data_IF_710178158326
#
_entry.id   IF_710178158326
#
_cell.length_a   1.000
_cell.length_b   1.000
_cell.length_c   1.000
_cell.angle_alpha   90.00
_cell.angle_beta   90.00
_cell.angle_gamma   90.00
#
_symmetry.space_group_name_H-M   'P 1'
#
loop_
_entity.id
_entity.type
_entity.pdbx_description
1 polymer ?
#
# COMPACT_ATOMS: atom_id res chain seq x y z
N UNK A 1 -21.10 -19.30 -25.13
CA UNK A 1 -20.86 -18.31 -23.63
C UNK A 1 -21.00 -19.40 -22.84
N UNK A 2 -19.41 -19.28 -22.19
CA UNK A 2 -19.79 -19.95 -20.57
C UNK A 2 -20.42 -18.68 -19.62
N UNK A 3 -21.12 -19.50 -18.86
CA UNK A 3 -21.98 -18.85 -18.07
C UNK A 3 -21.20 -18.92 -16.78
N UNK A 4 -21.12 -17.58 -15.54
CA UNK A 4 -20.16 -17.54 -14.27
C UNK A 4 -21.17 -18.33 -13.25
N UNK A 5 -20.46 -19.81 -12.80
CA UNK A 5 -20.79 -20.40 -11.87
C UNK A 5 -21.36 -19.72 -10.55
N UNK A 6 -20.79 -18.81 -10.66
CA UNK A 6 -20.96 -17.81 -8.82
C UNK A 6 -22.36 -17.30 -9.28
N UNK A 7 -22.27 -16.08 -10.51
CA UNK A 7 -23.14 -15.03 -10.25
C UNK A 7 -24.00 -15.26 -11.98
N UNK A 8 -23.86 -16.07 -12.53
CA UNK A 8 -24.99 -16.67 -13.45
C UNK A 8 -24.38 -15.93 -14.79
N UNK A 9 -24.00 -14.66 -14.65
CA UNK A 9 -23.51 -13.91 -15.83
C UNK A 9 -22.83 -14.43 -16.94
N UNK A 10 -23.46 -14.40 -18.45
CA UNK A 10 -22.56 -14.76 -19.31
C UNK A 10 -21.41 -14.17 -20.10
N UNK A 11 -20.10 -14.62 -20.12
CA UNK A 11 -18.79 -14.03 -20.44
C UNK A 11 -18.44 -14.68 -21.90
N UNK A 12 -17.45 -14.02 -22.54
CA UNK A 12 -16.75 -14.50 -23.78
C UNK A 12 -16.11 -15.79 -23.34
N UNK A 13 -16.11 -16.54 -24.25
CA UNK A 13 -15.60 -18.04 -24.23
C UNK A 13 -13.70 -17.90 -23.89
N UNK A 14 -13.42 -16.94 -23.73
CA UNK A 14 -11.60 -16.23 -23.70
C UNK A 14 -11.11 -15.54 -21.90
N UNK A 15 -12.83 -15.42 -22.03
CA UNK A 15 -12.99 -14.34 -20.76
C UNK A 15 -12.18 -15.37 -19.55
N UNK A 16 -11.15 -14.77 -19.10
CA UNK A 16 -10.03 -15.25 -17.96
C UNK A 16 -11.10 -15.00 -16.75
N UNK A 17 -11.75 -13.64 -16.62
CA UNK A 17 -12.64 -13.86 -15.19
C UNK A 17 -13.90 -12.79 -15.73
N UNK A 18 -14.73 -13.39 -14.63
CA UNK A 18 -16.54 -12.63 -14.98
C UNK A 18 -16.19 -11.05 -14.73
N UNK A 19 -17.16 -10.95 -16.03
CA UNK A 19 -17.05 -9.43 -16.31
C UNK A 19 -18.21 -8.61 -15.12
N UNK A 20 -18.41 -9.80 -14.43
CA UNK A 20 -20.08 -8.91 -13.35
C UNK A 20 -19.13 -9.30 -11.66
N UNK A 21 -18.78 -10.34 -11.82
CA UNK A 21 -18.38 -10.53 -9.86
C UNK A 21 -16.84 -11.05 -9.79
N UNK A 22 -15.78 -10.57 -10.84
CA UNK A 22 -14.99 -10.91 -11.17
C UNK A 22 -14.17 -12.57 -10.82
N UNK A 23 -15.11 -13.57 -10.49
CA UNK A 23 -14.58 -14.93 -10.26
C UNK A 23 -13.95 -15.41 -11.54
N UNK A 24 -12.51 -16.02 -10.88
CA UNK A 24 -11.99 -16.55 -12.31
C UNK A 24 -12.78 -17.72 -13.26
N UNK A 25 -12.41 -17.45 -14.23
CA UNK A 25 -13.25 -18.42 -15.46
C UNK A 25 -12.16 -19.24 -15.64
N UNK A 26 -12.19 -20.58 -15.24
CA UNK A 26 -11.46 -21.61 -15.59
C UNK A 26 -12.00 -21.84 -16.75
N UNK A 27 -10.97 -21.55 -17.76
CA UNK A 27 -11.42 -22.12 -19.46
C UNK A 27 -11.65 -23.44 -19.78
N UNK A 28 -12.54 -24.15 -19.19
CA UNK A 28 -12.60 -25.52 -19.72
C UNK A 28 -12.49 -25.59 -21.58
N UNK A 29 -10.61 -26.07 -21.21
CA UNK A 29 -10.30 -26.25 -22.26
C UNK A 29 -9.35 -27.18 -21.88
N UNK A 30 -8.46 -27.35 -21.03
CA UNK A 30 -8.05 -28.48 -20.12
C UNK A 30 -8.92 -29.58 -19.87
N UNK A 31 -9.03 -30.51 -20.99
CA UNK A 31 -9.12 -32.42 -21.18
C UNK A 31 -8.42 -32.58 -19.78
N UNK A 32 -8.76 -33.01 -18.74
CA UNK A 32 -7.53 -33.86 -17.72
C UNK A 32 -6.78 -34.57 -18.45
N UNK A 33 -5.18 -34.84 -18.35
CA UNK A 33 -4.60 -35.50 -19.05
C UNK A 33 -4.98 -37.30 -18.85
N UNK A 34 -5.08 -38.49 -19.49
CA UNK A 34 -5.37 -39.44 -19.24
C UNK A 34 -4.44 -40.15 -18.15
N UNK A 35 -5.21 -40.71 -17.29
CA UNK A 35 -4.70 -41.46 -16.05
C UNK A 35 -3.20 -42.12 -16.38
N UNK A 36 -2.09 -41.98 -15.81
CA UNK A 36 -0.67 -42.14 -16.61
C UNK A 36 -0.52 -43.62 -16.34
N UNK A 37 0.05 -44.74 -16.69
CA UNK A 37 0.26 -46.29 -16.72
C UNK A 37 0.04 -46.88 -15.09
N UNK A 38 -0.08 -47.15 -14.78
CA UNK A 38 0.29 -47.62 -13.50
C UNK A 38 2.09 -47.61 -13.15
N UNK A 39 2.38 -47.31 -12.24
CA UNK A 39 4.12 -47.84 -12.09
C UNK A 39 5.08 -46.32 -12.91
N UNK A 40 4.88 -45.54 -13.13
CA UNK A 40 5.35 -44.40 -13.28
C UNK A 40 5.17 -43.70 -12.18
N UNK A 41 6.58 -43.36 -11.43
CA UNK A 41 6.67 -42.30 -10.47
C UNK A 41 6.62 -40.57 -11.16
N UNK A 42 6.20 -39.50 -10.46
CA UNK A 42 5.79 -38.46 -10.86
C UNK A 42 6.90 -37.54 -10.92
N UNK A 43 8.12 -37.47 -12.11
CA UNK A 43 8.68 -36.56 -12.23
C UNK A 43 7.89 -35.62 -12.26
N UNK A 44 8.19 -34.25 -11.39
CA UNK A 44 7.67 -32.57 -11.35
C UNK A 44 8.26 -32.58 -12.99
N UNK A 45 7.42 -31.32 -13.43
CA UNK A 45 7.39 -30.86 -14.93
C UNK A 45 8.72 -29.97 -14.77
N UNK A 46 9.08 -29.62 -15.57
CA UNK A 46 10.64 -28.41 -15.61
C UNK A 46 10.29 -27.28 -14.65
N UNK A 47 10.51 -26.63 -14.45
CA UNK A 47 10.54 -24.91 -13.75
C UNK A 47 9.53 -24.21 -15.51
N UNK A 48 9.09 -23.24 -15.41
CA UNK A 48 8.58 -22.36 -16.30
C UNK A 48 9.85 -20.99 -16.66
N UNK A 49 10.21 -20.84 -17.71
CA UNK A 49 11.22 -19.86 -18.10
C UNK A 49 10.98 -18.91 -17.17
N UNK A 50 12.27 -18.18 -17.21
CA UNK A 50 12.14 -16.73 -16.05
C UNK A 50 11.13 -15.82 -17.62
N UNK A 51 10.06 -14.93 -16.27
CA UNK A 51 9.08 -14.31 -17.19
C UNK A 51 10.17 -12.87 -16.78
N UNK A 52 10.29 -12.24 -17.54
CA UNK A 52 10.15 -10.93 -17.13
C UNK A 52 9.71 -9.98 -16.13
N UNK A 53 9.99 -9.65 -15.27
CA UNK A 53 9.60 -8.96 -13.93
C UNK A 53 8.41 -7.84 -14.11
N UNK A 54 6.97 -8.41 -14.03
CA UNK A 54 6.01 -7.74 -13.71
C UNK A 54 6.42 -7.93 -12.20
N UNK A 55 5.98 -6.04 -11.18
CA UNK A 55 5.96 -6.62 -9.94
C UNK A 55 4.18 -7.52 -9.67
N UNK A 56 4.52 -8.86 -9.79
CA UNK A 56 3.44 -9.62 -9.22
C UNK A 56 2.68 -8.94 -7.49
N UNK A 57 2.11 -8.07 -7.37
CA UNK A 57 1.02 -7.83 -5.92
C UNK A 57 0.32 -9.27 -6.20
N UNK A 58 0.79 -9.80 -5.18
CA UNK A 58 -0.14 -11.18 -4.76
C UNK A 58 -0.58 -11.11 -3.64
N UNK A 59 -1.82 -10.92 -3.08
CA UNK A 59 -2.62 -10.82 -2.02
C UNK A 59 -2.22 -12.37 -1.20
N UNK A 60 -0.86 -12.85 -0.62
CA UNK A 60 -1.09 -14.26 0.02
C UNK A 60 0.25 -14.58 0.26
N UNK A 61 0.26 -14.59 1.52
CA UNK A 61 1.06 -15.14 2.29
C UNK A 61 2.63 -15.33 1.55
N UNK A 62 3.84 -14.91 2.76
CA UNK A 62 4.76 -15.36 2.93
C UNK A 62 5.96 -15.34 1.73
N UNK A 63 5.70 -13.53 1.27
CA UNK A 63 7.43 -13.53 0.20
C UNK A 63 8.42 -13.30 1.29
N UNK A 64 9.48 -14.27 1.58
CA UNK A 64 10.43 -13.66 2.38
C UNK A 64 11.35 -12.72 2.13
N UNK A 65 11.63 -11.75 2.75
CA UNK A 65 12.18 -10.18 2.09
C UNK A 65 13.70 -10.31 3.10
N UNK A 66 14.29 -9.12 2.54
CA UNK A 66 15.75 -9.03 2.85
C UNK A 66 15.14 -8.56 4.51
N UNK A 67 14.11 -8.42 4.92
CA UNK A 67 13.69 -7.58 6.57
C UNK A 67 13.03 -8.81 7.36
N UNK A 68 12.60 -9.93 6.41
CA UNK A 68 12.02 -10.81 7.17
C UNK A 68 10.61 -10.53 7.07
N UNK A 69 9.91 -9.33 7.14
CA UNK A 69 8.74 -9.12 7.27
C UNK A 69 7.78 -8.95 6.22
N UNK A 70 6.36 -9.13 6.51
CA UNK A 70 5.43 -9.53 4.99
C UNK A 70 5.01 -8.09 4.88
N UNK A 71 4.72 -7.88 3.99
CA UNK A 71 5.20 -6.13 3.17
C UNK A 71 3.98 -5.47 3.34
N UNK A 72 2.75 -6.21 4.27
CA UNK A 72 1.56 -5.27 4.99
C UNK A 72 2.49 -4.55 6.26
N UNK A 73 2.79 -5.68 6.98
CA UNK A 73 3.23 -5.39 8.06
C UNK A 73 4.77 -4.53 8.12
N UNK A 74 5.36 -4.32 7.50
CA UNK A 74 6.15 -3.14 6.85
C UNK A 74 5.82 -1.88 6.65
N UNK A 75 4.80 -1.90 5.78
CA UNK A 75 4.22 -0.62 5.56
C UNK A 75 3.23 -0.18 6.73
N UNK A 76 2.67 -0.88 7.36
CA UNK A 76 2.28 -0.54 8.81
C UNK A 76 3.46 0.06 9.63
N UNK A 77 4.54 -0.98 9.70
CA UNK A 77 5.40 -0.07 10.66
C UNK A 77 5.97 1.41 10.47
N UNK A 78 5.93 1.57 9.02
CA UNK A 78 6.09 2.88 8.61
C UNK A 78 5.76 4.13 9.23
N UNK A 79 4.59 3.73 10.17
CA UNK A 79 3.29 4.81 10.30
C UNK A 79 3.39 4.87 11.92
N UNK A 80 4.09 4.02 12.84
CA UNK A 80 4.19 3.86 14.20
C UNK A 80 4.78 5.31 14.95
N UNK A 81 5.64 5.56 14.45
CA UNK A 81 6.68 6.76 14.91
C UNK A 81 6.27 7.80 14.27
N UNK A 82 5.01 7.40 13.01
CA UNK A 82 5.24 8.84 12.20
C UNK A 82 6.50 8.97 11.24
N UNK A 83 7.00 10.15 10.54
CA UNK A 83 7.67 10.72 9.64
C UNK A 83 9.12 9.64 10.04
N UNK A 84 9.56 9.57 11.38
CA UNK A 84 10.87 8.81 11.55
C UNK A 84 10.98 7.48 11.26
N UNK A 85 9.78 6.81 11.59
CA UNK A 85 9.67 5.65 11.39
C UNK A 85 9.51 5.53 9.36
N UNK A 86 8.89 5.89 9.06
CA UNK A 86 9.13 6.36 7.53
C UNK A 86 10.44 6.53 6.95
N UNK A 87 11.19 7.87 7.31
CA UNK A 87 12.39 7.65 6.59
C UNK A 87 13.10 6.43 7.21
N UNK A 88 13.12 5.62 8.26
CA UNK A 88 13.82 4.20 8.58
C UNK A 88 13.50 3.39 7.30
N UNK A 89 12.69 3.10 7.02
CA UNK A 89 11.49 2.17 6.08
C UNK A 89 12.28 2.97 4.44
N UNK A 90 11.80 3.82 4.37
CA UNK A 90 12.47 4.18 2.69
C UNK A 90 13.68 4.34 2.65
N UNK A 91 14.64 4.17 3.19
CA UNK A 91 16.51 3.97 3.02
C UNK A 91 16.61 2.41 2.90
N UNK A 92 16.07 1.69 4.11
CA UNK A 92 16.22 0.42 4.29
C UNK A 92 15.31 -0.61 3.26
N UNK A 93 14.42 -0.30 3.28
CA UNK A 93 13.65 -1.23 2.58
C UNK A 93 13.08 -0.83 1.16
N UNK A 94 13.53 -1.94 -0.19
CA UNK A 94 14.01 -1.70 -1.38
C UNK A 94 12.50 -1.73 -2.32
N UNK A 95 11.67 -2.41 -1.34
CA UNK A 95 10.41 -2.74 -2.18
C UNK A 95 9.76 -1.32 -1.91
N UNK A 96 9.10 -1.23 -3.72
CA UNK A 96 7.98 -0.24 -3.94
C UNK A 96 7.07 0.05 -3.31
N UNK A 97 6.42 -0.79 -3.01
CA UNK A 97 4.90 -0.67 -2.03
C UNK A 97 5.26 -0.15 -0.60
N UNK A 98 6.33 -0.50 -0.15
CA UNK A 98 6.78 -0.13 1.23
C UNK A 98 7.39 1.41 1.05
N UNK A 99 8.12 1.72 0.39
CA UNK A 99 8.79 2.81 0.17
C UNK A 99 7.70 4.00 -0.24
N UNK A 100 6.28 3.65 -0.85
CA UNK A 100 5.30 4.21 -1.05
C UNK A 100 4.47 4.78 0.54
N UNK A 101 4.51 3.85 1.17
CA UNK A 101 4.19 3.80 2.71
C UNK A 101 4.86 4.65 3.40
N UNK A 102 6.35 4.34 3.23
CA UNK A 102 7.49 5.18 3.96
C UNK A 102 7.22 6.80 3.22
N UNK A 103 6.93 7.11 2.60
CA UNK A 103 7.14 8.47 2.27
C UNK A 103 5.90 9.39 1.91
N UNK A 104 4.76 8.37 2.07
CA UNK A 104 3.27 8.95 2.79
C UNK A 104 3.69 9.21 4.12
N UNK A 105 4.55 8.63 4.83
CA UNK A 105 4.18 8.97 6.68
C UNK A 105 5.25 9.92 6.84
N UNK A 106 6.55 10.24 5.97
CA UNK A 106 7.47 11.05 5.59
C UNK A 106 6.43 12.87 5.72
N UNK A 107 5.86 12.67 3.98
CA UNK A 107 4.55 13.82 3.85
C UNK A 107 3.91 14.44 4.69
N UNK A 108 3.30 13.38 5.40
CA UNK A 108 1.88 13.63 5.99
C UNK A 108 2.52 13.67 7.56
N UNK A 109 3.62 13.04 8.31
CA UNK A 109 3.53 13.64 9.36
C UNK A 109 4.89 14.27 9.39
N UNK A 110 5.65 14.68 8.74
CA UNK A 110 6.52 15.16 8.58
C UNK A 110 6.10 16.67 8.80
N UNK A 111 4.99 16.87 7.83
CA UNK A 111 4.33 18.17 7.05
C UNK A 111 3.67 19.12 8.19
N UNK A 112 2.74 17.89 9.01
CA UNK A 112 2.04 17.86 9.78
C UNK A 112 2.93 18.60 11.44
N UNK A 113 4.30 18.03 11.38
CA UNK A 113 5.00 18.37 12.86
C UNK A 113 5.99 19.72 12.14
N UNK A 114 6.42 20.17 11.20
CA UNK A 114 6.85 21.32 10.51
C UNK A 114 5.55 22.58 10.61
N UNK A 115 4.30 22.10 10.06
CA UNK A 115 3.18 22.92 10.32
C UNK A 115 3.29 23.28 11.77
N UNK A 116 3.01 22.87 12.91
CA UNK A 116 2.58 22.75 14.06
C UNK A 116 3.79 23.80 14.44
N UNK A 117 5.49 23.51 14.62
CA UNK A 117 6.12 24.25 14.61
C UNK A 117 6.24 25.61 14.18
N UNK A 118 6.11 26.06 13.15
CA UNK A 118 5.92 27.45 12.53
C UNK A 118 4.52 27.77 13.44
N UNK A 119 3.33 27.50 13.37
CA UNK A 119 2.42 27.64 13.86
C UNK A 119 2.82 28.37 15.16
N UNK A 120 3.78 26.86 16.48
CA UNK A 120 3.51 27.40 17.84
C UNK A 120 4.66 28.51 18.00
N UNK A 121 5.41 28.94 16.83
CA UNK A 121 6.80 30.19 17.13
C UNK A 121 5.84 31.25 16.64
N UNK A 122 4.35 31.20 15.65
CA UNK A 122 3.65 32.63 14.60
C UNK A 122 2.45 32.87 15.95
N UNK A 123 2.21 32.05 17.03
CA UNK A 123 1.03 32.42 17.77
C UNK A 123 1.28 33.26 18.61
N UNK A 124 2.58 33.05 19.89
CA UNK A 124 2.87 33.71 20.45
C UNK A 124 2.81 35.58 19.84
N UNK A 125 3.76 35.61 19.04
CA UNK A 125 4.09 36.95 18.45
C UNK A 125 2.73 37.71 17.68
N UNK A 126 1.30 37.36 17.52
CA UNK A 126 0.27 37.70 16.97
C UNK A 126 -0.53 37.64 18.84
N UNK A 127 -0.03 37.10 19.39
CA UNK A 127 -0.67 37.50 21.00
C UNK A 127 -0.36 38.33 21.74
N UNK A 128 0.61 38.38 21.82
CA UNK A 128 1.88 39.66 22.32
C UNK A 128 1.58 41.09 21.43
N UNK A 129 1.64 41.28 20.05
CA UNK A 129 1.30 42.19 19.49
C UNK A 129 -0.28 42.73 19.69
N UNK A 130 -1.55 41.79 19.69
CA UNK A 130 -2.83 42.13 19.91
C UNK A 130 -3.03 42.77 21.39
N UNK A 131 -2.01 41.82 22.14
CA UNK A 131 -2.14 42.44 23.76
C UNK A 131 -1.63 44.35 23.92
N UNK A 132 -0.47 44.24 22.76
CA UNK A 132 0.09 45.85 23.03
C UNK A 132 -0.90 46.45 21.95
N UNK A 133 -1.51 46.15 21.78
CA UNK A 133 -2.47 47.21 20.52
C UNK A 133 -4.46 47.11 21.66
N UNK A 134 -4.36 46.06 22.30
CA UNK A 134 -5.42 46.70 22.99
C UNK A 134 -4.62 47.34 24.23
N UNK A 135 -3.64 47.04 25.22
CA UNK A 135 -2.98 48.43 25.80
C UNK A 135 -3.00 49.50 25.39
N UNK A 136 -2.64 49.89 24.31
CA UNK A 136 -3.04 51.25 23.47
C UNK A 136 -3.94 51.92 23.33
N UNK A 137 -5.04 50.97 22.88
CA UNK A 137 -6.59 51.70 22.90
C UNK A 137 -6.58 51.97 24.52
N UNK A 138 -6.54 50.92 25.55
CA UNK A 138 -6.81 51.45 27.00
C UNK A 138 -6.24 52.88 26.95
N UNK A 139 -4.85 53.04 27.43
CA UNK A 139 -4.10 53.78 27.29
C UNK A 139 -4.94 55.92 26.83
N UNK A 140 -5.40 55.21 25.54
CA UNK A 140 -5.62 56.45 24.49
C UNK A 140 -7.15 56.85 24.98
N UNK A 141 -7.65 55.95 25.97
CA UNK A 141 -9.38 56.37 26.23
C UNK A 141 -8.53 56.59 27.82
N UNK A 142 -7.78 56.56 28.48
CA UNK A 142 -7.54 57.47 29.95
C UNK A 142 -6.52 58.34 29.75
N UNK A 143 -6.13 59.38 28.76
CA UNK A 143 -4.93 60.07 28.98
C UNK A 143 -6.06 60.83 28.03
#
# INVERSE_FOLDING_TARGET
>A
MPNCARCGTDNDSSAKFCKNCGSPMVSQGYAPPPPPPPGQGYSSPPPPPPQPGYYQQQPGYGQQTDSGLQQNVAALLCYVLGWLTGLVFFFIDKRPFVRFHAMQSILVFGGIHILHLLLSILFPFLHLWSLLFALSGLISLVS
#
